data_IF_707869476575
#
_entry.id   IF_707869476575
#
_cell.length_a   1.000
_cell.length_b   1.000
_cell.length_c   1.000
_cell.angle_alpha   90.00
_cell.angle_beta   90.00
_cell.angle_gamma   90.00
#
_symmetry.space_group_name_H-M   'P 1'
#
loop_
_entity.id
_entity.type
_entity.pdbx_description
1 polymer ?
#
# COMPACT_ATOMS: atom_id res chain seq x y z
N UNK A 1 9.57 -1.00 -7.33
CA UNK A 1 10.47 -1.99 -7.68
C UNK A 1 11.52 -1.33 -6.74
N UNK A 2 11.92 -2.09 -6.73
CA UNK A 2 13.43 -1.58 -5.87
C UNK A 2 14.24 -1.78 -6.73
N UNK A 3 15.46 -0.79 -6.89
CA UNK A 3 16.75 -0.26 -7.91
C UNK A 3 17.03 0.65 -7.52
N UNK A 4 17.60 0.32 -5.99
CA UNK A 4 18.59 1.74 -5.59
C UNK A 4 19.60 2.18 -6.50
N UNK A 5 20.76 1.58 -6.79
CA UNK A 5 21.22 1.67 -8.51
C UNK A 5 20.86 3.02 -9.46
N UNK A 6 19.05 2.83 -9.75
CA UNK A 6 18.74 3.94 -10.24
C UNK A 6 17.75 4.91 -9.17
N UNK A 7 18.06 4.62 -8.17
CA UNK A 7 16.87 5.69 -7.01
C UNK A 7 15.71 5.61 -7.43
N UNK A 8 15.41 4.33 -7.54
CA UNK A 8 14.01 3.52 -8.01
C UNK A 8 13.95 2.88 -6.79
N UNK A 9 12.52 2.88 -5.95
CA UNK A 9 12.07 2.06 -4.84
C UNK A 9 11.18 2.50 -4.69
N UNK A 10 10.29 1.86 -3.77
CA UNK A 10 8.83 2.18 -3.60
C UNK A 10 8.48 2.93 -2.24
N UNK A 11 9.27 3.85 -2.11
CA UNK A 11 9.22 5.68 -1.04
C UNK A 11 7.65 5.89 -1.72
N UNK A 12 7.91 6.31 -3.20
CA UNK A 12 7.64 7.46 -3.79
C UNK A 12 5.45 6.60 -3.88
N UNK A 13 5.05 5.20 -4.07
CA UNK A 13 4.31 4.62 -3.39
C UNK A 13 3.45 4.48 -2.20
N UNK A 14 4.74 4.80 -1.12
CA UNK A 14 4.44 4.74 0.61
C UNK A 14 3.45 5.79 0.67
N UNK A 15 4.52 7.44 0.18
CA UNK A 15 4.13 8.72 0.23
C UNK A 15 2.67 8.97 -0.04
N UNK A 16 2.19 8.46 -1.68
CA UNK A 16 1.01 8.29 -1.96
C UNK A 16 0.26 7.52 -1.08
N UNK A 17 0.25 6.44 -0.95
CA UNK A 17 -1.20 5.90 0.59
C UNK A 17 -1.06 6.57 1.60
N UNK A 18 0.27 7.52 2.16
CA UNK A 18 0.50 8.28 3.57
C UNK A 18 -0.48 9.04 3.44
N UNK A 19 -0.32 9.99 2.34
CA UNK A 19 -1.13 11.37 1.83
C UNK A 19 -2.36 10.57 1.62
N UNK A 20 -2.75 9.65 1.58
CA UNK A 20 -4.70 9.16 1.58
C UNK A 20 -4.98 9.02 2.91
N UNK A 21 -4.22 8.58 3.54
CA UNK A 21 -4.24 8.16 4.94
C UNK A 21 -4.85 9.35 5.82
N UNK A 22 -3.92 10.49 5.69
CA UNK A 22 -3.98 11.95 6.56
C UNK A 22 -4.95 12.29 5.75
N UNK A 23 -5.36 12.14 4.67
CA UNK A 23 -6.43 13.32 3.98
C UNK A 23 -7.79 12.70 4.70
N UNK A 24 -7.90 11.16 5.12
CA UNK A 24 -8.97 10.95 5.58
C UNK A 24 -9.25 11.08 7.14
N UNK A 25 -8.10 12.04 7.48
CA UNK A 25 -7.79 12.21 9.18
C UNK A 25 -7.51 10.82 9.98
N UNK A 26 -7.14 9.93 9.37
CA UNK A 26 -6.18 8.68 10.18
C UNK A 26 -5.37 9.19 11.00
N UNK A 27 -4.87 8.58 11.90
CA UNK A 27 -3.63 8.87 13.01
C UNK A 27 -2.25 7.70 11.98
N UNK A 28 -1.56 8.31 11.23
CA UNK A 28 -0.83 8.07 10.09
C UNK A 28 0.54 8.23 10.95
N UNK A 29 1.33 6.64 10.78
CA UNK A 29 3.11 6.84 10.95
C UNK A 29 3.53 6.30 9.36
N UNK A 30 4.93 7.10 9.26
CA UNK A 30 5.25 6.68 8.53
C UNK A 30 7.16 6.19 8.66
N UNK A 31 7.18 4.98 8.80
CA UNK A 31 8.34 4.33 9.52
C UNK A 31 9.13 3.73 8.34
N UNK A 32 10.78 4.60 8.57
CA UNK A 32 11.68 4.03 7.74
C UNK A 32 12.48 2.93 8.21
N UNK A 33 11.98 1.71 7.90
CA UNK A 33 12.79 0.18 8.14
C UNK A 33 14.13 0.30 7.72
N UNK A 34 13.97 0.80 6.16
CA UNK A 34 15.85 0.91 5.45
C UNK A 34 15.42 2.31 4.93
N UNK A 35 16.64 2.64 4.76
CA UNK A 35 16.55 4.21 3.36
C UNK A 35 15.59 3.71 2.34
N UNK A 36 14.82 4.12 1.94
CA UNK A 36 13.79 4.18 0.61
C UNK A 36 12.78 2.89 0.58
N UNK A 37 12.67 2.49 2.10
CA UNK A 37 11.64 1.18 2.65
C UNK A 37 11.08 1.29 3.38
N UNK A 38 10.03 2.43 3.82
CA UNK A 38 9.22 2.79 4.49
C UNK A 38 7.86 1.75 4.98
N UNK A 39 7.73 1.44 5.90
CA UNK A 39 5.88 1.11 6.30
C UNK A 39 4.74 2.91 6.41
N UNK A 40 3.99 2.03 6.02
CA UNK A 40 3.05 3.08 6.25
C UNK A 40 2.31 2.58 7.09
N UNK A 41 1.32 2.98 8.42
CA UNK A 41 0.83 2.50 9.49
C UNK A 41 -0.11 3.62 9.53
N UNK A 42 -1.57 3.52 9.55
CA UNK A 42 -2.69 4.25 9.54
C UNK A 42 -4.01 3.70 10.37
N UNK A 43 -4.49 4.08 11.61
CA UNK A 43 -5.07 3.96 12.25
C UNK A 43 -6.87 4.30 12.19
N UNK A 44 -7.67 4.12 11.89
CA UNK A 44 -8.77 4.49 12.37
C UNK A 44 -9.74 3.81 13.82
N UNK A 45 -9.49 4.69 14.65
CA UNK A 45 -9.86 4.41 16.20
C UNK A 45 -11.81 4.28 16.26
N UNK A 46 -12.52 3.90 16.44
CA UNK A 46 -13.62 4.54 16.36
C UNK A 46 -14.91 4.10 17.86
N UNK A 47 -13.90 2.98 18.70
CA UNK A 47 -14.59 3.07 20.18
C UNK A 47 -13.52 1.75 20.61
N UNK A 48 -14.42 1.09 21.88
CA UNK A 48 -13.88 -0.24 22.25
C UNK A 48 -13.93 -1.42 21.25
N UNK A 49 -12.96 -2.67 21.53
CA UNK A 49 -13.02 -3.43 21.00
C UNK A 49 -11.99 -4.20 19.91
N UNK A 50 -12.50 -4.82 19.14
CA UNK A 50 -11.50 -5.50 18.26
C UNK A 50 -10.43 -4.82 17.00
N UNK A 51 -9.72 -5.16 16.66
CA UNK A 51 -8.79 -4.55 15.53
C UNK A 51 -8.95 -5.09 14.07
N UNK A 52 -9.49 -4.66 12.94
CA UNK A 52 -9.25 -5.27 11.64
C UNK A 52 -8.12 -4.61 11.30
N UNK A 53 -7.18 -5.12 10.77
CA UNK A 53 -6.11 -5.27 10.29
C UNK A 53 -6.44 -5.79 8.27
N UNK A 54 -6.27 -4.55 7.61
CA UNK A 54 -6.34 -4.60 6.20
C UNK A 54 -4.40 -4.50 6.30
N UNK A 55 -3.35 -5.52 5.50
CA UNK A 55 -2.07 -5.86 5.61
C UNK A 55 -2.61 -6.00 3.68
N UNK A 56 -1.23 -5.06 3.15
CA UNK A 56 -0.68 -5.23 2.18
C UNK A 56 0.82 -4.56 1.38
N UNK A 57 1.17 -4.55 0.61
CA UNK A 57 2.38 -4.30 -0.05
C UNK A 57 2.76 -3.23 -0.89
N UNK A 58 3.61 -1.91 -0.68
CA UNK A 58 4.48 -0.73 -1.66
C UNK A 58 5.04 -1.58 -3.08
N UNK A 59 5.92 -2.10 -2.42
CA UNK A 59 7.12 -2.88 -3.39
C UNK A 59 6.05 -3.59 -4.26
N UNK A 60 6.82 -4.35 -5.60
CA UNK A 60 6.62 -4.87 -6.38
C UNK A 60 7.79 -5.30 -7.23
N UNK A 61 7.81 -6.80 -7.89
CA UNK A 61 8.70 -7.40 -8.40
C UNK A 61 9.19 -6.80 -9.49
N UNK A 62 10.59 -6.78 -10.21
CA UNK A 62 10.98 -6.38 -11.51
C UNK A 62 9.79 -6.69 -12.68
N UNK A 63 9.78 -5.75 -13.50
CA UNK A 63 8.90 -6.25 -15.13
C UNK A 63 9.20 -7.65 -15.84
N UNK A 64 10.98 -7.73 -15.30
CA UNK A 64 11.33 -8.98 -16.23
C UNK A 64 11.52 -7.96 -18.03
N UNK A 65 11.50 -8.61 -18.71
CA UNK A 65 11.77 -8.47 -20.32
C UNK A 65 10.63 -7.42 -20.56
N UNK A 66 11.09 -6.17 -20.77
CA UNK A 66 9.52 -5.15 -21.35
C UNK A 66 9.43 -5.39 -22.48
N UNK A 67 10.21 -6.09 -23.47
CA UNK A 67 9.83 -6.41 -24.86
C UNK A 67 9.02 -7.49 -25.38
N UNK A 68 8.54 -8.17 -24.34
CA UNK A 68 7.17 -9.31 -23.40
C UNK A 68 5.56 -9.14 -23.23
N UNK A 69 6.07 -7.22 -22.77
CA UNK A 69 4.90 -6.77 -22.47
C UNK A 69 4.04 -6.68 -23.42
N UNK A 70 3.15 -6.59 -23.85
CA UNK A 70 1.99 -5.64 -24.74
C UNK A 70 1.77 -4.33 -24.59
N UNK A 71 1.59 -3.93 -23.24
CA UNK A 71 1.70 -2.76 -22.79
C UNK A 71 2.86 -2.11 -21.83
N UNK A 72 3.87 -1.28 -21.99
CA UNK A 72 4.42 -0.78 -21.02
C UNK A 72 4.19 -0.88 -19.32
N UNK A 73 5.21 -1.90 -18.33
CA UNK A 73 4.81 -2.35 -17.51
C UNK A 73 4.46 -1.57 -16.22
N UNK A 74 4.76 -0.17 -16.39
CA UNK A 74 4.16 0.61 -15.66
C UNK A 74 3.38 1.67 -16.10
N UNK A 75 2.63 1.47 -17.27
CA UNK A 75 1.83 2.49 -17.85
C UNK A 75 0.19 2.25 -17.13
N UNK A 76 -0.21 1.67 -16.56
CA UNK A 76 -1.05 1.36 -16.21
C UNK A 76 -2.35 1.61 -16.99
N UNK A 77 -1.86 0.79 -18.01
CA UNK A 77 -3.01 0.53 -19.50
C UNK A 77 -3.97 -0.19 -19.29
N UNK A 78 -5.32 0.87 -20.00
CA UNK A 78 -6.82 0.20 -19.65
C UNK A 78 -6.94 -0.01 -20.82
N UNK A 79 -7.47 -1.71 -20.90
CA UNK A 79 -7.96 -2.45 -21.80
C UNK A 79 -9.32 -3.30 -21.40
N UNK A 80 -10.04 -3.17 -22.24
CA UNK A 80 -11.20 -4.40 -22.29
C UNK A 80 -11.99 -4.55 -20.94
N UNK A 81 -12.06 -2.83 -20.21
CA UNK A 81 -12.11 -3.16 -18.68
C UNK A 81 -11.13 -3.70 -18.03
N UNK A 82 -10.44 -4.02 -17.99
CA UNK A 82 -9.22 -4.09 -16.92
C UNK A 82 -7.70 -2.96 -17.18
N UNK A 83 -6.97 -3.34 -15.80
CA UNK A 83 -6.30 -2.56 -15.61
C UNK A 83 -4.68 -3.26 -16.02
N UNK A 84 -3.65 -3.19 -16.73
CA UNK A 84 -2.23 -3.73 -17.27
C UNK A 84 -1.20 -2.90 -16.62
N UNK A 85 -0.49 -3.12 -15.70
CA UNK A 85 0.76 -3.04 -15.28
C UNK A 85 1.14 -3.77 -13.86
N UNK A 86 2.04 -4.10 -13.84
CA UNK A 86 3.14 -4.37 -12.87
C UNK A 86 2.61 -3.67 -11.38
N UNK A 87 2.54 -4.35 -10.41
CA UNK A 87 1.47 -3.56 -9.29
C UNK A 87 0.10 -3.65 -9.54
N UNK A 88 -0.20 -4.23 -10.54
CA UNK A 88 -1.86 -3.47 -10.69
C UNK A 88 -2.78 -5.05 -9.68
N UNK A 89 -2.32 -6.28 -10.63
CA UNK A 89 -3.29 -7.07 -9.48
C UNK A 89 -2.61 -7.29 -8.10
N UNK A 90 -1.18 -7.31 -8.11
CA UNK A 90 -0.08 -8.06 -6.79
C UNK A 90 0.69 -6.72 -6.48
N UNK A 91 0.39 -5.66 -5.76
CA UNK A 91 -1.08 -5.36 -4.91
C UNK A 91 -1.82 -4.70 -4.88
N UNK A 92 -0.87 -3.43 -5.68
CA UNK A 92 -1.69 -1.98 -5.42
C UNK A 92 -3.01 -1.92 -5.59
N UNK A 93 -4.00 -2.73 -6.49
CA UNK A 93 -5.39 -2.65 -5.91
C UNK A 93 -5.97 -3.33 -4.98
N UNK A 94 -5.19 -3.97 -4.51
CA UNK A 94 -5.46 -4.42 -3.17
C UNK A 94 -5.70 -3.19 -2.17
N UNK A 95 -4.32 -2.42 -1.86
CA UNK A 95 -3.88 -1.54 -1.27
C UNK A 95 -4.96 -0.20 -1.39
N UNK A 96 -5.26 -0.10 -2.59
CA UNK A 96 -6.47 1.11 -3.08
C UNK A 96 -7.68 0.60 -2.41
N UNK A 97 -8.27 -0.66 -2.95
CA UNK A 97 -9.60 -0.88 -2.11
C UNK A 97 -9.45 -1.09 -0.50
N UNK A 98 -8.25 -1.38 0.02
CA UNK A 98 -8.33 -0.97 1.48
C UNK A 98 -8.53 0.29 2.05
N UNK A 99 -7.84 1.11 1.28
CA UNK A 99 -8.31 2.51 1.37
C UNK A 99 -9.38 3.36 1.09
N UNK A 100 -9.97 2.94 -0.02
CA UNK A 100 -11.25 3.29 -0.05
C UNK A 100 -12.53 2.54 0.76
N UNK A 101 -12.15 1.35 1.03
CA UNK A 101 -13.32 0.88 1.86
C UNK A 101 -13.27 1.51 3.66
N UNK A 102 -11.81 1.61 3.75
CA UNK A 102 -11.56 2.48 5.29
C UNK A 102 -12.25 4.01 4.89
N UNK A 103 -12.38 4.99 3.95
CA UNK A 103 -12.58 6.11 3.47
C UNK A 103 -13.72 5.75 3.47
N UNK A 104 -14.92 4.92 3.14
CA UNK A 104 -16.30 4.71 2.92
C UNK A 104 -16.51 4.31 4.18
N UNK A 105 -16.15 4.02 5.24
CA UNK A 105 -16.74 3.82 6.77
C UNK A 105 -16.58 5.53 7.01
N UNK A 106 -14.99 6.12 7.20
CA UNK A 106 -15.54 7.04 7.52
C UNK A 106 -16.24 8.64 7.08
N UNK A 107 -16.55 8.73 5.67
CA UNK A 107 -16.85 9.68 5.25
C UNK A 107 -18.80 9.56 5.50
N UNK A 108 -19.17 7.60 6.15
CA UNK A 108 -19.96 7.60 5.90
C UNK A 108 -21.03 8.35 7.81
N UNK A 109 -20.17 8.02 8.67
CA UNK A 109 -20.23 8.67 9.88
C UNK A 109 -21.21 7.47 11.08
N UNK A 110 -21.09 6.64 10.56
CA UNK A 110 -21.82 5.16 10.88
C UNK A 110 -20.88 4.85 12.04
N UNK A 111 -21.88 4.87 13.34
CA UNK A 111 -21.22 4.86 14.76
C UNK A 111 -20.93 3.07 14.53
N UNK A 112 -18.97 2.32 14.54
CA UNK A 112 -18.95 1.57 14.50
C UNK A 112 -18.00 1.50 16.31
N UNK A 113 -17.37 -0.01 16.61
CA UNK A 113 -16.96 -0.12 17.85
C UNK A 113 -15.42 -0.84 16.75
N UNK A 114 -14.39 -0.93 17.57
CA UNK A 114 -13.03 -0.81 17.57
C UNK A 114 -12.26 0.05 16.47
N UNK A 115 -11.16 -0.88 16.09
CA UNK A 115 -10.09 -0.26 15.21
C UNK A 115 -9.71 -0.58 13.90
N UNK A 116 -9.85 0.26 12.53
CA UNK A 116 -9.21 -0.32 11.55
C UNK A 116 -7.54 0.13 11.01
N UNK A 117 -6.70 -0.99 11.08
CA UNK A 117 -5.64 -0.80 11.30
C UNK A 117 -5.17 -0.94 9.44
N UNK A 118 -4.37 0.14 8.68
CA UNK A 118 -3.82 0.30 7.57
C UNK A 118 -2.48 -0.59 7.67
N UNK A 119 -1.71 -1.39 7.63
CA UNK A 119 -0.54 -1.88 7.22
C UNK A 119 0.03 -2.12 5.94
N UNK A 120 0.47 -0.63 5.11
CA UNK A 120 1.23 -0.87 3.80
C UNK A 120 2.97 -0.95 4.24
N UNK A 121 3.29 -2.42 3.81
CA UNK A 121 4.26 -2.45 4.80
C UNK A 121 5.12 -2.55 3.13
N UNK A 122 6.90 -2.39 3.26
CA UNK A 122 7.87 -2.35 2.24
C UNK A 122 8.45 -3.90 1.80
N UNK A 123 8.99 -4.40 0.96
CA UNK A 123 9.85 -5.52 0.73
C UNK A 123 8.90 -6.34 0.83
N UNK A 124 7.67 -6.89 0.53
CA UNK A 124 6.89 -8.50 0.95
C UNK A 124 7.55 -9.27 -0.16
N UNK A 125 7.90 -8.58 -1.72
CA UNK A 125 8.09 -9.72 -2.75
C UNK A 125 9.72 -10.44 -2.04
N UNK A 126 10.21 -9.62 -1.03
CA UNK A 126 11.78 -9.95 -0.67
C UNK A 126 11.99 -10.12 0.39
N UNK A 127 12.51 -9.88 1.17
CA UNK A 127 12.68 -10.09 2.36
C UNK A 127 12.13 -9.95 3.91
N UNK A 128 10.53 -9.46 3.14
CA UNK A 128 9.36 -9.26 4.30
C UNK A 128 10.46 -8.39 5.22
N UNK A 129 10.99 -7.74 4.84
CA UNK A 129 11.31 -6.81 6.41
C UNK A 129 10.25 -6.13 6.79
N UNK A 130 9.32 -5.42 6.12
CA UNK A 130 8.45 -4.39 6.73
C UNK A 130 7.37 -5.11 7.68
N UNK A 131 6.89 -6.16 7.04
CA UNK A 131 6.45 -7.25 8.11
C UNK A 131 7.07 -7.40 8.87
N UNK A 132 8.08 -7.87 9.32
CA UNK A 132 8.78 -8.14 10.37
C UNK A 132 9.52 -7.01 11.44
N UNK A 133 9.56 -6.01 11.14
CA UNK A 133 9.83 -4.69 11.40
C UNK A 133 8.80 -3.87 12.28
N UNK A 134 7.07 -4.48 11.99
CA UNK A 134 5.83 -4.22 12.63
C UNK A 134 5.65 -4.88 13.60
N UNK A 135 6.21 -6.27 14.03
CA UNK A 135 5.94 -7.33 14.31
C UNK A 135 6.62 -6.98 15.92
N UNK A 136 8.08 -6.72 15.45
CA UNK A 136 9.21 -6.84 16.45
C UNK A 136 8.56 -6.39 17.76
#
# INVERSE_FOLDING_TARGET
VWRPERGEGEEAAARWVEARCREMGLETHFELVEPGRPNVIALHQMGDGPTLMFEGHTDVVTEGDPAAWADPPFSATIRDGRIYGRGANDMKAGVVCALVATKAIVDSGIKLNGTILLGMVCDEEGGMIGIKDFVA
#
